data_IF_918559606538
#
_entry.id   IF_918559606538
#
_cell.length_a   1.000
_cell.length_b   1.000
_cell.length_c   1.000
_cell.angle_alpha   90.00
_cell.angle_beta   90.00
_cell.angle_gamma   90.00
#
_symmetry.space_group_name_H-M   'P 1'
#
loop_
_entity.id
_entity.type
_entity.pdbx_description
1 polymer ?
#
# COMPACT_ATOMS: atom_id res chain seq x y z
N UNK A 1 11.03 -24.87 74.21
CA UNK A 1 11.81 -24.97 73.04
C UNK A 1 10.22 -25.02 71.66
N UNK A 2 10.22 -23.73 71.23
CA UNK A 2 9.14 -22.88 70.71
C UNK A 2 9.48 -23.68 69.17
N UNK A 3 9.01 -24.15 68.23
CA UNK A 3 8.57 -24.07 66.59
C UNK A 3 8.14 -23.18 65.97
N UNK A 4 8.74 -22.67 65.17
CA UNK A 4 8.55 -21.47 64.42
C UNK A 4 7.73 -22.19 63.34
N UNK A 5 6.63 -22.02 63.46
CA UNK A 5 6.16 -22.31 61.96
C UNK A 5 6.05 -21.54 60.79
N UNK A 6 6.88 -22.00 59.77
CA UNK A 6 7.37 -21.20 58.57
C UNK A 6 5.91 -21.00 58.03
N UNK A 7 5.12 -20.02 57.74
CA UNK A 7 4.15 -19.64 56.92
C UNK A 7 4.75 -20.05 54.84
N UNK A 8 4.15 -21.19 54.22
CA UNK A 8 4.03 -21.07 52.83
C UNK A 8 4.08 -19.95 51.98
N UNK A 9 5.20 -19.22 51.39
CA UNK A 9 4.62 -18.23 50.76
C UNK A 9 3.36 -18.31 49.80
N UNK A 10 2.34 -17.64 49.74
CA UNK A 10 1.00 -18.40 48.98
C UNK A 10 1.44 -17.95 47.32
N UNK A 11 0.66 -18.91 46.89
CA UNK A 11 0.89 -19.21 45.44
C UNK A 11 0.51 -18.09 44.31
N UNK A 12 -0.07 -17.16 44.96
CA UNK A 12 -0.67 -16.14 44.15
C UNK A 12 0.51 -15.35 43.62
N UNK A 13 2.03 -15.00 44.33
CA UNK A 13 2.66 -13.91 43.57
C UNK A 13 3.68 -14.42 42.53
N UNK A 14 3.56 -16.36 42.38
CA UNK A 14 4.03 -16.10 41.06
C UNK A 14 3.59 -16.59 40.25
N UNK A 15 1.96 -16.69 39.92
CA UNK A 15 0.73 -16.65 38.81
C UNK A 15 0.85 -15.12 38.35
N UNK A 16 0.78 -14.15 39.01
CA UNK A 16 0.51 -12.81 38.46
C UNK A 16 1.62 -12.33 37.26
N UNK A 17 2.90 -12.44 37.37
CA UNK A 17 3.84 -11.98 36.00
C UNK A 17 3.34 -12.98 34.82
N UNK A 18 3.15 -14.35 35.46
CA UNK A 18 3.24 -15.61 34.13
C UNK A 18 1.27 -14.55 33.60
N UNK A 19 0.72 -14.36 34.46
CA UNK A 19 -1.01 -13.67 34.13
C UNK A 19 -0.28 -12.34 33.10
N UNK A 20 0.53 -11.23 33.86
CA UNK A 20 1.01 -10.72 33.12
C UNK A 20 1.58 -10.19 31.49
N UNK A 21 2.55 -11.11 31.78
CA UNK A 21 3.09 -11.70 29.93
C UNK A 21 1.90 -11.85 29.41
N UNK A 22 1.32 -13.17 29.52
CA UNK A 22 -0.06 -13.21 28.94
C UNK A 22 -1.05 -12.16 28.15
N UNK A 23 -1.53 -11.05 29.33
CA UNK A 23 -2.23 -10.08 29.07
C UNK A 23 -1.18 -9.10 27.98
N UNK A 24 0.17 -8.86 27.68
CA UNK A 24 0.58 -8.24 26.91
C UNK A 24 0.75 -8.95 25.69
N UNK A 25 1.00 -10.43 25.75
CA UNK A 25 1.21 -11.12 23.83
C UNK A 25 -0.91 -10.88 23.48
N UNK A 26 -1.74 -10.79 24.61
CA UNK A 26 -3.16 -11.00 23.89
C UNK A 26 -2.95 -9.52 23.62
N UNK A 27 -2.70 -8.36 24.12
CA UNK A 27 -2.72 -6.81 23.80
C UNK A 27 -2.31 -6.83 22.77
N UNK A 28 -0.65 -7.42 22.51
CA UNK A 28 0.09 -7.04 21.11
C UNK A 28 -0.53 -7.81 19.90
N UNK A 29 -0.91 -9.13 20.45
CA UNK A 29 -1.70 -10.07 19.49
C UNK A 29 -2.98 -9.19 18.47
N UNK A 30 -3.87 -8.76 19.85
CA UNK A 30 -5.03 -7.83 19.10
C UNK A 30 -4.75 -6.44 18.43
N UNK A 31 -3.76 -5.48 18.57
CA UNK A 31 -3.09 -4.50 18.20
C UNK A 31 -2.50 -5.26 16.90
N UNK A 32 -1.83 -6.04 17.00
CA UNK A 32 -1.08 -6.72 15.29
C UNK A 32 -2.34 -7.01 14.43
N UNK A 33 -3.57 -7.37 15.02
CA UNK A 33 -4.82 -7.88 13.84
C UNK A 33 -5.79 -6.75 13.73
N UNK A 34 -5.73 -5.92 14.33
CA UNK A 34 -6.37 -4.72 14.18
C UNK A 34 -5.62 -3.55 13.09
N UNK A 35 -4.74 -3.62 13.09
CA UNK A 35 -3.31 -2.70 12.30
C UNK A 35 -3.57 -3.51 11.02
N UNK A 36 -3.75 -4.79 10.96
CA UNK A 36 -3.83 -5.63 9.89
C UNK A 36 -4.97 -5.49 9.02
N UNK A 37 -6.03 -5.21 9.65
CA UNK A 37 -7.57 -5.03 9.46
C UNK A 37 -8.03 -4.03 8.77
N UNK A 38 -7.51 -2.72 9.24
CA UNK A 38 -7.47 -1.42 8.48
C UNK A 38 -6.86 -1.13 7.93
N UNK A 39 -5.66 -1.31 7.29
CA UNK A 39 -5.11 -1.38 5.70
C UNK A 39 -5.63 -2.50 4.81
N UNK A 40 -5.74 -3.65 5.07
CA UNK A 40 -6.82 -4.04 4.61
C UNK A 40 -7.71 -3.37 3.89
N UNK A 41 -8.49 -2.56 4.32
CA UNK A 41 -9.43 -1.72 4.05
C UNK A 41 -9.26 -0.97 3.32
N UNK A 42 -8.14 -0.42 3.93
CA UNK A 42 -7.49 0.48 2.97
C UNK A 42 -7.06 0.22 1.29
N UNK A 43 -6.59 -1.04 1.52
CA UNK A 43 -5.78 -1.27 -0.24
C UNK A 43 -7.50 -1.87 -0.65
N UNK A 44 -8.70 -2.43 0.14
CA UNK A 44 -9.64 -2.86 -0.82
C UNK A 44 -10.32 -1.62 -1.72
N UNK A 45 -10.09 -0.43 -0.72
CA UNK A 45 -10.88 0.77 -1.08
C UNK A 45 -10.01 1.24 -2.17
N UNK A 46 -8.36 1.14 -2.17
CA UNK A 46 -7.58 1.57 -3.42
C UNK A 46 -7.99 1.00 -4.62
N UNK A 47 -8.05 -0.78 -4.53
CA UNK A 47 -8.50 -1.17 -5.20
C UNK A 47 -9.67 -0.79 -6.53
N UNK A 48 -10.72 -0.22 -5.42
CA UNK A 48 -12.43 0.25 -5.66
C UNK A 48 -12.11 1.09 -6.76
N UNK A 49 -11.10 2.41 -6.07
CA UNK A 49 -10.77 3.72 -7.16
C UNK A 49 -10.17 3.29 -8.18
N UNK A 50 -9.18 2.65 -8.13
CA UNK A 50 -8.06 2.22 -9.06
C UNK A 50 -9.15 1.33 -10.31
N UNK A 51 -9.94 0.62 -9.59
CA UNK A 51 -10.63 -0.47 -10.89
C UNK A 51 -11.55 0.59 -11.48
N UNK A 52 -12.34 1.67 -11.15
CA UNK A 52 -13.35 2.78 -11.63
C UNK A 52 -11.90 3.56 -12.47
N UNK A 53 -10.88 4.03 -12.21
CA UNK A 53 -9.93 5.11 -12.86
C UNK A 53 -9.35 4.41 -14.11
N UNK A 54 -9.56 3.28 -13.69
CA UNK A 54 -8.82 2.15 -15.11
C UNK A 54 -9.09 1.69 -16.96
N UNK A 55 -10.92 2.32 -16.43
CA UNK A 55 -11.90 2.53 -17.26
C UNK A 55 -11.31 3.95 -18.56
N UNK A 56 -11.02 5.23 -17.61
CA UNK A 56 -10.22 6.45 -18.00
C UNK A 56 -9.03 6.33 -18.30
N UNK A 57 -7.95 5.79 -17.64
CA UNK A 57 -6.91 5.74 -18.50
C UNK A 57 -6.15 4.03 -18.41
N UNK A 58 -5.54 4.46 -19.48
CA UNK A 58 -4.62 3.03 -19.85
C UNK A 58 -3.23 3.24 -19.41
N UNK A 59 -2.96 2.27 -18.79
CA UNK A 59 -1.52 2.43 -17.91
C UNK A 59 -0.34 0.97 -18.71
N UNK A 60 0.37 1.44 -19.08
CA UNK A 60 1.03 0.35 -19.81
C UNK A 60 2.87 0.95 -19.88
N UNK A 61 3.53 -0.65 -19.64
CA UNK A 61 4.97 -0.35 -19.54
C UNK A 61 5.52 -0.24 -20.58
N UNK A 62 5.45 -0.22 -21.88
CA UNK A 62 5.80 -0.35 -23.20
C UNK A 62 5.63 1.07 -23.26
N UNK A 63 6.81 1.64 -24.64
CA UNK A 63 7.06 2.88 -24.85
C UNK A 63 5.56 3.76 -25.39
N UNK A 64 4.69 2.66 -26.52
CA UNK A 64 3.79 3.09 -26.96
C UNK A 64 2.67 2.12 -26.11
N UNK A 65 1.36 2.47 -26.79
CA UNK A 65 0.30 1.48 -26.44
C UNK A 65 -0.23 0.41 -27.55
N UNK A 66 -0.01 -0.56 -27.57
CA UNK A 66 -0.03 -1.56 -28.39
C UNK A 66 -1.46 -1.77 -29.03
N UNK A 67 -1.65 -1.46 -30.42
CA UNK A 67 -2.59 -1.54 -31.03
C UNK A 67 -2.89 0.06 -31.45
N UNK A 68 -2.51 0.95 -31.04
CA UNK A 68 -2.97 2.24 -31.06
C UNK A 68 -2.11 3.14 -31.46
N UNK A 69 -2.54 4.37 -32.22
CA UNK A 69 -1.61 5.62 -32.24
C UNK A 69 -1.70 6.43 -30.83
N UNK A 70 -0.30 6.91 -30.71
CA UNK A 70 -0.54 8.51 -30.02
C UNK A 70 -0.45 9.42 -30.72
N UNK A 71 -1.56 10.56 -30.50
CA UNK A 71 -1.99 11.35 -30.96
C UNK A 71 -1.20 12.45 -30.47
N UNK A 72 -1.05 12.66 -29.15
CA UNK A 72 -0.19 13.48 -28.69
C UNK A 72 0.69 13.18 -27.40
N UNK A 73 1.77 13.72 -26.76
CA UNK A 73 2.58 13.51 -25.86
C UNK A 73 2.45 14.88 -24.92
N UNK A 74 1.22 14.31 -23.82
CA UNK A 74 1.59 15.47 -22.67
C UNK A 74 2.82 15.96 -22.25
N UNK A 75 3.30 15.09 -21.40
CA UNK A 75 4.34 15.39 -20.40
C UNK A 75 4.96 14.22 -19.48
N UNK A 76 5.91 14.44 -19.00
CA UNK A 76 6.22 13.18 -17.98
C UNK A 76 5.48 13.39 -16.44
N UNK A 77 4.80 12.29 -16.15
CA UNK A 77 4.12 11.68 -14.68
C UNK A 77 4.71 11.40 -13.55
N UNK A 78 4.94 11.95 -12.94
CA UNK A 78 5.78 10.99 -11.28
C UNK A 78 4.53 10.97 -10.25
N UNK A 79 4.73 9.62 -9.23
CA UNK A 79 3.87 9.83 -8.33
C UNK A 79 4.15 8.81 -7.31
N UNK A 80 4.39 9.47 -6.14
CA UNK A 80 5.56 8.84 -4.95
C UNK A 80 4.69 8.21 -4.17
N UNK A 81 4.53 6.90 -3.24
CA UNK A 81 4.09 7.00 -2.64
C UNK A 81 3.63 7.40 -1.03
N UNK A 82 2.67 8.13 -0.55
CA UNK A 82 2.73 8.67 1.19
C UNK A 82 3.19 7.42 2.08
N UNK A 83 2.68 6.54 1.64
CA UNK A 83 2.88 4.90 2.42
C UNK A 83 4.16 4.25 2.48
N UNK A 84 5.35 5.06 3.91
CA UNK A 84 6.50 3.74 4.54
C UNK A 84 6.26 2.65 4.24
N UNK A 85 6.97 1.44 3.76
CA UNK A 85 6.84 0.39 4.03
C UNK A 85 7.78 -0.17 4.58
N UNK A 86 7.77 -1.20 5.46
CA UNK A 86 8.60 -1.53 6.55
C UNK A 86 7.89 -3.52 6.16
N UNK A 87 6.87 -3.50 5.27
CA UNK A 87 6.40 -4.81 5.29
C UNK A 87 5.91 -5.35 3.81
N UNK A 88 5.93 -6.40 3.40
CA UNK A 88 5.32 -6.66 1.91
C UNK A 88 3.78 -6.30 1.80
N UNK A 89 3.17 -6.34 2.82
CA UNK A 89 1.50 -6.07 2.58
C UNK A 89 1.37 -4.07 2.83
N UNK A 90 2.30 -3.58 3.65
CA UNK A 90 2.14 -1.82 3.03
C UNK A 90 3.07 -1.95 1.77
N UNK A 91 4.02 -2.96 1.43
CA UNK A 91 4.36 -2.51 0.41
C UNK A 91 3.66 -2.17 -1.10
N UNK A 92 2.08 -3.58 -1.08
CA UNK A 92 1.08 -3.55 -2.00
C UNK A 92 0.48 -2.33 -1.78
N UNK A 93 0.00 -1.90 -0.19
CA UNK A 93 -0.76 -0.20 -0.30
C UNK A 93 0.53 0.77 -0.95
N UNK A 94 1.73 1.11 -0.79
CA UNK A 94 2.20 1.97 -1.03
C UNK A 94 2.50 2.09 -2.55
N UNK A 95 2.16 0.56 -3.39
CA UNK A 95 2.16 0.67 -4.72
C UNK A 95 1.11 0.77 -5.72
N UNK A 96 -0.01 0.37 -5.33
CA UNK A 96 -1.60 0.95 -5.38
C UNK A 96 -1.76 2.18 -5.24
N UNK A 97 -1.21 2.72 -3.93
CA UNK A 97 -1.20 4.76 -3.68
C UNK A 97 -0.61 5.09 -4.92
N UNK A 98 0.49 4.86 -5.30
CA UNK A 98 1.31 5.44 -6.16
C UNK A 98 0.79 5.24 -7.59
N UNK A 99 0.33 4.12 -7.96
CA UNK A 99 -0.01 4.05 -8.97
C UNK A 99 -1.81 4.72 -9.83
N UNK A 100 -2.38 4.69 -8.05
CA UNK A 100 -3.58 5.59 -8.27
C UNK A 100 -3.36 7.34 -8.53
N UNK A 101 -2.23 7.95 -7.51
CA UNK A 101 -2.10 9.15 -8.05
C UNK A 101 -1.38 9.63 -9.10
N UNK A 102 -0.76 8.74 -10.06
CA UNK A 102 -0.42 9.15 -10.89
C UNK A 102 -1.11 9.17 -12.27
N UNK A 103 -2.52 8.14 -12.08
CA UNK A 103 -3.28 7.58 -12.88
C UNK A 103 -4.33 9.07 -12.21
N UNK A 104 -4.96 9.44 -11.34
CA UNK A 104 -5.28 10.76 -11.42
C UNK A 104 -4.19 12.01 -11.96
N UNK A 105 -3.27 11.97 -11.58
CA UNK A 105 -2.34 12.60 -12.65
C UNK A 105 -2.45 13.34 -14.10
N UNK A 106 -2.33 11.57 -14.82
CA UNK A 106 -2.38 11.63 -15.63
C UNK A 106 -3.89 12.52 -16.06
N UNK A 107 -4.94 11.53 -15.87
CA UNK A 107 -6.03 12.65 -16.13
C UNK A 107 -6.30 13.54 -16.34
N UNK A 108 -5.67 14.20 -14.82
CA UNK A 108 -6.10 15.58 -14.32
C UNK A 108 -5.41 16.67 -15.59
N UNK A 109 -4.19 15.94 -16.10
CA UNK A 109 -3.72 16.50 -17.56
C UNK A 109 -4.14 16.19 -18.80
N UNK A 110 -5.29 15.98 -18.91
CA UNK A 110 -6.33 15.08 -20.09
C UNK A 110 -5.42 14.36 -20.90
N UNK A 111 -4.76 13.70 -20.08
CA UNK A 111 -4.26 11.73 -20.55
C UNK A 111 -5.42 10.53 -20.54
N UNK A 112 -5.39 9.86 -21.61
CA UNK A 112 -5.79 8.55 -21.93
C UNK A 112 -5.44 7.45 -21.45
N UNK A 113 -3.60 7.56 -21.73
CA UNK A 113 -3.12 6.89 -21.70
C UNK A 113 -1.86 7.36 -20.67
N UNK A 114 -0.49 6.41 -19.78
CA UNK A 114 0.96 6.44 -19.41
C UNK A 114 1.46 5.26 -20.26
N UNK A 115 2.14 5.47 -21.00
CA UNK A 115 3.41 4.62 -21.47
C UNK A 115 4.61 5.16 -20.71
N UNK A 116 5.72 4.06 -21.09
CA UNK A 116 6.64 3.52 -20.47
C UNK A 116 6.86 3.57 -18.95
N UNK A 117 5.60 3.13 -18.20
CA UNK A 117 5.44 2.75 -16.74
C UNK A 117 6.73 2.02 -16.64
N UNK A 118 7.59 2.79 -15.39
CA UNK A 118 8.66 2.20 -14.40
C UNK A 118 8.30 2.83 -13.32
N UNK A 119 8.80 1.46 -12.35
CA UNK A 119 8.22 1.65 -10.48
C UNK A 119 10.30 1.67 -10.46
N UNK A 120 10.43 2.29 -9.62
CA UNK A 120 11.32 2.69 -8.84
C UNK A 120 11.35 2.50 -7.36
N UNK A 121 11.94 2.12 -6.51
CA UNK A 121 11.94 1.78 -5.04
C UNK A 121 13.40 2.63 -4.38
N UNK A 122 12.81 4.01 -3.47
CA UNK A 122 13.75 3.89 -2.44
C UNK A 122 14.02 3.51 -1.26
N UNK A 123 14.91 3.14 -0.33
CA UNK A 123 15.19 1.76 0.67
C UNK A 123 15.86 3.44 1.61
N UNK A 124 15.95 3.67 2.69
CA UNK A 124 16.28 4.78 3.84
C UNK A 124 16.37 3.97 4.83
N UNK A 125 16.90 4.33 5.74
CA UNK A 125 16.68 3.98 7.33
C UNK A 125 15.71 5.27 8.17
N UNK A 126 14.52 4.40 8.18
CA UNK A 126 13.46 5.83 9.32
C UNK A 126 14.54 5.98 10.17
N UNK A 127 14.17 7.79 9.98
CA UNK A 127 14.83 8.60 10.99
C UNK A 127 14.61 8.22 12.87
N UNK A 128 15.72 8.14 14.02
CA UNK A 128 15.50 7.06 14.93
C UNK A 128 15.50 6.00 14.96
N UNK A 129 15.82 5.06 14.07
CA UNK A 129 15.90 3.56 13.70
C UNK A 129 16.62 2.95 12.81
N UNK A 130 17.36 2.23 13.01
CA UNK A 130 17.91 1.21 11.74
C UNK A 130 17.64 0.28 11.12
N UNK A 131 15.73 0.46 11.14
CA UNK A 131 14.87 0.06 10.39
C UNK A 131 14.63 0.38 9.00
N UNK A 132 14.97 -0.68 8.08
CA UNK A 132 14.64 -0.35 6.65
C UNK A 132 13.13 -0.06 6.21
N UNK A 133 12.88 0.93 6.17
CA UNK A 133 11.83 0.95 5.05
C UNK A 133 12.09 1.40 3.06
N UNK A 134 10.52 1.09 2.80
CA UNK A 134 11.02 1.36 1.40
C UNK A 134 9.95 2.45 1.16
N UNK A 135 10.13 3.35 0.06
CA UNK A 135 8.66 4.35 -0.83
C UNK A 135 9.13 3.63 -1.96
N UNK A 136 7.68 3.56 -2.71
CA UNK A 136 7.34 2.96 -4.52
C UNK A 136 7.16 4.53 -5.03
N UNK A 137 7.94 4.23 -6.00
CA UNK A 137 8.02 5.58 -7.04
C UNK A 137 6.99 5.12 -8.37
N UNK A 138 6.43 5.33 -8.97
CA UNK A 138 6.02 5.06 -10.27
C UNK A 138 6.26 6.83 -11.58
N UNK A 139 6.84 6.33 -12.63
CA UNK A 139 7.08 7.43 -13.46
C UNK A 139 6.56 7.26 -15.07
N UNK A 140 5.89 7.82 -15.56
CA UNK A 140 6.05 7.40 -16.90
C UNK A 140 6.00 8.44 -17.59
N UNK A 141 5.41 8.43 -19.18
CA UNK A 141 4.79 9.64 -20.00
C UNK A 141 3.24 9.48 -20.44
N UNK A 142 2.41 10.70 -19.86
CA UNK A 142 1.28 10.77 -19.96
C UNK A 142 0.89 11.63 -21.66
N UNK A 143 0.01 10.67 -22.10
CA UNK A 143 -0.30 10.51 -24.03
C UNK A 143 -1.69 10.51 -23.62
N UNK A 144 -2.10 10.89 -25.23
CA UNK A 144 -3.76 10.75 -25.69
C UNK A 144 -3.10 10.00 -26.86
N UNK A 145 -3.93 8.72 -26.77
CA UNK A 145 -4.14 8.01 -28.06
C UNK A 145 -5.15 8.33 -28.63
N UNK A 146 -5.68 7.58 -29.88
CA UNK A 146 -6.60 7.64 -30.24
C UNK A 146 -7.63 6.20 -30.81
N UNK A 147 -8.10 6.46 -29.33
CA UNK A 147 -8.40 5.45 -28.88
C UNK A 147 -9.87 5.39 -29.33
N UNK A 148 -10.23 4.37 -30.00
CA UNK A 148 -11.83 3.87 -30.24
C UNK A 148 -12.34 3.30 -29.29
N UNK A 149 -12.82 4.00 -28.47
CA UNK A 149 -13.74 3.07 -27.42
C UNK A 149 -14.80 2.15 -27.46
N UNK A 150 -14.63 0.83 -27.05
CA UNK A 150 -15.42 -0.09 -27.42
C UNK A 150 -16.59 0.54 -26.44
N UNK A 151 -17.53 1.15 -27.12
CA UNK A 151 -18.84 1.72 -26.88
C UNK A 151 -19.12 1.20 -26.06
N UNK A 152 -20.41 1.42 -24.84
CA UNK A 152 -20.87 0.16 -23.84
C UNK A 152 -21.82 -0.40 -24.76
N UNK A 153 -22.24 -0.58 -25.70
CA UNK A 153 -22.87 -1.12 -26.86
C UNK A 153 -22.52 -2.53 -26.98
N UNK A 154 -21.20 -2.95 -26.33
CA UNK A 154 -21.14 -4.30 -27.04
C UNK A 154 -21.19 -5.23 -25.92
N UNK A 155 -22.22 -5.16 -24.92
CA UNK A 155 -22.73 -6.23 -23.96
C UNK A 155 -23.79 -6.29 -24.26
N UNK A 156 -24.84 -6.16 -24.65
CA UNK A 156 -25.96 -6.96 -24.83
C UNK A 156 -26.14 -8.23 -25.49
#
# INVERSE_FOLDING_TARGET
MTIAAATPPSAIFSTLPLLALLLVIIAMFRWNRRSKTNTKRQLDQLEREFKVIRNEILLVTTNAVPGERTVRTIGYVEALSEAEAASDWEYRLAEKQALLDLARQGIAMGANAIVGLRKSNAHYDQAGSQWRVSRVTYQGTAVVVDRKMPSAESAA
#
